data_IF_830227907665
#
_entry.id   IF_830227907665
#
_cell.length_a   1.000
_cell.length_b   1.000
_cell.length_c   1.000
_cell.angle_alpha   90.00
_cell.angle_beta   90.00
_cell.angle_gamma   90.00
#
_symmetry.space_group_name_H-M   'P 1'
#
loop_
_entity.id
_entity.type
_entity.pdbx_description
1 polymer ?
#
# COMPACT_ATOMS: atom_id res chain seq x y z
N UNK A 1 -34.21 67.86 12.50
CA UNK A 1 -34.34 66.49 12.98
C UNK A 1 -34.29 65.41 12.59
N UNK A 2 -34.74 65.07 10.72
CA UNK A 2 -34.69 64.05 10.52
C UNK A 2 -33.69 63.72 9.60
N UNK A 3 -32.69 64.51 9.15
CA UNK A 3 -31.48 64.30 8.85
C UNK A 3 -30.32 63.57 10.09
N UNK A 4 -30.64 64.23 10.83
CA UNK A 4 -29.81 63.50 12.78
C UNK A 4 -30.09 62.19 12.37
N UNK A 5 -31.33 61.76 12.29
CA UNK A 5 -31.25 59.97 12.75
C UNK A 5 -31.39 59.55 11.43
N UNK A 6 -31.42 59.97 9.76
CA UNK A 6 -30.65 59.18 8.95
C UNK A 6 -29.02 58.91 9.52
N UNK A 7 -28.26 60.00 9.90
CA UNK A 7 -27.08 59.95 9.86
C UNK A 7 -26.91 58.71 10.85
N UNK A 8 -27.73 59.22 11.96
CA UNK A 8 -26.93 58.09 12.92
C UNK A 8 -27.20 56.49 12.78
N UNK A 9 -28.25 56.22 12.06
CA UNK A 9 -28.46 54.73 11.23
C UNK A 9 -27.69 54.60 10.26
N UNK A 10 -27.40 55.51 9.27
CA UNK A 10 -25.95 55.60 8.35
C UNK A 10 -24.84 54.66 9.59
N UNK A 11 -24.63 55.34 10.48
CA UNK A 11 -23.49 54.85 11.19
C UNK A 11 -23.23 54.08 11.85
N UNK A 12 -24.81 53.68 12.59
CA UNK A 12 -24.66 52.41 12.90
C UNK A 12 -24.65 51.27 11.79
N UNK A 13 -25.14 51.18 11.22
CA UNK A 13 -25.24 50.41 9.68
C UNK A 13 -23.97 50.39 9.39
N UNK A 14 -22.93 51.50 9.52
CA UNK A 14 -21.38 50.81 8.70
C UNK A 14 -20.82 50.16 10.03
N UNK A 15 -20.97 50.46 11.13
CA UNK A 15 -20.15 49.72 12.44
C UNK A 15 -20.81 48.51 12.25
N UNK A 16 -21.72 48.06 12.26
CA UNK A 16 -22.47 46.57 12.41
C UNK A 16 -21.63 45.81 10.72
N UNK A 17 -22.00 46.60 9.80
CA UNK A 17 -20.99 45.91 8.27
C UNK A 17 -19.60 45.72 9.12
N UNK A 18 -18.97 46.61 9.70
CA UNK A 18 -17.59 46.70 9.88
C UNK A 18 -17.28 45.48 10.91
N UNK A 19 -18.11 45.50 11.78
CA UNK A 19 -18.14 43.91 13.01
C UNK A 19 -18.04 42.91 12.26
N UNK A 20 -19.45 42.40 11.16
CA UNK A 20 -19.53 41.47 10.50
C UNK A 20 -18.26 40.82 9.61
N UNK A 21 -18.04 42.42 8.93
CA UNK A 21 -16.30 41.78 8.07
C UNK A 21 -15.35 41.13 8.85
N UNK A 22 -14.98 41.91 10.24
CA UNK A 22 -13.91 41.43 11.01
C UNK A 22 -14.22 39.67 11.61
N UNK A 23 -15.62 39.89 11.87
CA UNK A 23 -15.81 38.00 12.57
C UNK A 23 -15.70 37.14 11.03
N UNK A 24 -16.38 37.80 10.05
CA UNK A 24 -15.87 36.77 8.92
C UNK A 24 -14.51 36.66 8.37
N UNK A 25 -13.53 37.68 8.71
CA UNK A 25 -11.81 37.11 8.58
C UNK A 25 -11.70 36.36 9.73
N UNK A 26 -12.04 36.54 10.96
CA UNK A 26 -11.79 35.85 11.67
C UNK A 26 -12.18 34.15 11.44
N UNK A 27 -13.10 34.23 11.30
CA UNK A 27 -13.59 32.78 10.74
C UNK A 27 -12.59 31.70 9.72
N UNK A 28 -12.30 32.52 8.98
CA UNK A 28 -11.69 32.56 7.50
C UNK A 28 -9.91 31.86 7.96
N UNK A 29 -9.75 32.85 9.11
CA UNK A 29 -8.53 32.67 9.48
C UNK A 29 -8.46 31.33 10.60
N UNK A 30 -9.49 31.43 11.24
CA UNK A 30 -9.57 29.91 12.11
C UNK A 30 -10.22 28.68 11.06
N UNK A 31 -10.48 28.85 10.23
CA UNK A 31 -11.07 27.46 9.05
C UNK A 31 -9.68 27.37 8.67
N UNK A 32 -8.93 27.55 7.76
CA UNK A 32 -7.71 27.81 7.41
C UNK A 32 -6.39 27.17 8.38
N UNK A 33 -6.60 27.76 9.63
CA UNK A 33 -5.80 27.70 10.86
C UNK A 33 -6.37 25.41 11.01
N UNK A 34 -7.37 25.73 11.37
CA UNK A 34 -7.87 24.20 11.40
C UNK A 34 -7.58 23.01 10.17
N UNK A 35 -7.91 23.56 9.23
CA UNK A 35 -7.88 22.96 7.94
C UNK A 35 -6.03 22.52 7.79
N UNK A 36 -5.32 23.69 8.37
CA UNK A 36 -3.46 22.84 8.55
C UNK A 36 -3.51 22.45 9.30
N UNK A 37 -4.15 22.44 10.76
CA UNK A 37 -3.83 21.17 11.90
C UNK A 37 -4.52 19.71 10.94
N UNK A 38 -5.24 19.49 10.61
CA UNK A 38 -6.13 18.77 10.58
C UNK A 38 -4.94 18.15 9.19
N UNK A 39 -4.42 18.81 8.55
CA UNK A 39 -3.70 18.18 7.44
C UNK A 39 -2.22 17.40 8.20
N UNK A 40 -1.69 18.48 8.78
CA UNK A 40 -0.32 18.25 9.85
C UNK A 40 -0.82 16.43 10.57
N UNK A 41 -1.98 16.66 11.07
CA UNK A 41 -2.34 15.83 11.84
C UNK A 41 -2.64 14.19 11.59
N UNK A 42 -3.37 14.11 9.96
CA UNK A 42 -3.35 13.02 8.85
C UNK A 42 -1.65 12.49 8.08
N UNK A 43 -1.30 14.00 7.91
CA UNK A 43 0.22 13.09 7.78
C UNK A 43 0.92 12.18 8.66
N UNK A 44 0.73 12.84 9.64
CA UNK A 44 1.77 12.27 10.86
C UNK A 44 0.97 10.48 10.81
N UNK A 45 -0.29 10.80 11.21
CA UNK A 45 -0.63 9.39 11.48
C UNK A 45 -0.32 8.49 10.10
N UNK A 46 -0.57 9.40 8.99
CA UNK A 46 -0.02 8.39 7.87
C UNK A 46 1.30 7.69 7.97
N UNK A 47 2.20 8.61 8.34
CA UNK A 47 3.84 8.29 8.15
C UNK A 47 4.03 7.28 9.49
N UNK A 48 3.33 7.16 10.86
CA UNK A 48 3.49 6.65 11.79
C UNK A 48 2.66 5.09 11.92
N UNK A 49 1.69 4.88 10.55
CA UNK A 49 1.20 3.67 10.16
C UNK A 49 1.76 3.17 9.12
N UNK A 50 2.34 3.64 8.61
CA UNK A 50 3.72 3.36 7.47
C UNK A 50 4.72 2.66 8.47
N UNK A 51 5.66 3.71 9.12
CA UNK A 51 6.21 3.19 10.06
C UNK A 51 6.16 1.46 10.72
N UNK A 52 4.76 1.52 11.10
CA UNK A 52 3.96 0.17 11.81
C UNK A 52 4.09 -0.84 10.83
N UNK A 53 3.85 -0.56 9.59
CA UNK A 53 3.47 -1.43 8.77
C UNK A 53 4.88 -1.82 7.82
N UNK A 54 5.90 -1.05 8.13
CA UNK A 54 7.61 -1.60 7.53
C UNK A 54 8.03 -2.37 9.06
N UNK A 55 7.95 -2.18 10.09
CA UNK A 55 8.42 -2.99 10.95
C UNK A 55 7.48 -4.03 11.60
N UNK A 56 5.96 -4.46 11.02
CA UNK A 56 5.48 -5.68 11.49
C UNK A 56 5.78 -6.61 9.81
N UNK A 57 5.85 -5.82 8.94
CA UNK A 57 6.59 -6.50 7.74
C UNK A 57 8.08 -7.13 7.58
N UNK A 58 8.85 -6.53 8.18
CA UNK A 58 10.24 -7.04 8.42
C UNK A 58 10.42 -8.05 9.72
N UNK A 59 9.48 -7.79 10.48
CA UNK A 59 9.42 -9.18 11.42
C UNK A 59 8.67 -9.77 10.88
N UNK A 60 7.78 -10.44 9.84
CA UNK A 60 7.18 -11.31 9.46
C UNK A 60 8.41 -12.01 8.42
N UNK A 61 8.92 -10.89 7.60
CA UNK A 61 9.97 -11.53 6.92
C UNK A 61 11.36 -12.20 7.95
N UNK A 62 11.84 -11.67 8.75
CA UNK A 62 12.27 -12.63 10.22
C UNK A 62 11.62 -14.08 10.55
N UNK A 63 10.67 -14.06 10.14
CA UNK A 63 10.02 -14.94 10.90
C UNK A 63 9.82 -15.99 10.21
N UNK A 64 9.22 -15.75 8.96
CA UNK A 64 9.73 -16.77 7.69
C UNK A 64 10.88 -17.46 7.11
N UNK A 65 11.94 -16.56 7.45
CA UNK A 65 12.95 -16.76 7.28
C UNK A 65 13.71 -17.87 8.41
N UNK A 66 13.11 -17.70 9.40
CA UNK A 66 13.46 -18.47 10.60
C UNK A 66 12.84 -19.86 10.34
N UNK A 67 11.79 -19.89 9.85
CA UNK A 67 10.72 -21.00 10.04
C UNK A 67 11.23 -21.35 8.26
N UNK A 68 12.73 -21.42 7.90
CA UNK A 68 12.81 -21.78 6.56
C UNK A 68 13.37 -22.97 6.64
N UNK A 69 13.25 -24.67 6.60
CA UNK A 69 14.32 -25.64 6.73
C UNK A 69 15.41 -25.73 6.39
N UNK A 70 16.65 -25.72 6.88
CA UNK A 70 18.02 -25.87 6.83
C UNK A 70 17.93 -27.11 5.82
N UNK A 71 17.64 -26.78 4.50
CA UNK A 71 18.01 -28.18 3.61
C UNK A 71 17.36 -28.24 2.25
N UNK A 72 16.31 -27.02 2.43
CA UNK A 72 15.71 -26.93 1.43
C UNK A 72 15.57 -25.47 0.72
N UNK A 73 16.00 -25.64 -0.51
CA UNK A 73 16.21 -24.13 -1.31
C UNK A 73 14.58 -24.16 -1.87
N UNK A 74 13.87 -23.73 -0.49
CA UNK A 74 12.35 -23.02 -0.56
C UNK A 74 12.84 -20.98 -0.99
N UNK A 75 12.89 -20.88 -2.11
CA UNK A 75 12.02 -19.82 -2.67
C UNK A 75 11.41 -19.44 -1.90
N UNK A 76 12.19 -17.36 -1.47
CA UNK A 76 11.28 -17.05 -0.56
C UNK A 76 9.67 -16.98 -0.58
N UNK A 77 8.76 -17.18 0.64
CA UNK A 77 7.49 -17.23 0.75
C UNK A 77 7.27 -15.98 0.54
N UNK A 78 6.08 -15.62 -0.15
CA UNK A 78 5.88 -14.07 -1.12
C UNK A 78 4.73 -13.69 -0.49
N UNK A 79 4.81 -12.44 -0.56
CA UNK A 79 4.08 -11.22 0.26
C UNK A 79 2.62 -11.20 -0.13
N UNK A 80 1.58 -11.50 0.42
CA UNK A 80 0.10 -11.39 0.36
C UNK A 80 -0.25 -10.58 -1.21
N UNK A 81 -0.58 -11.03 -2.24
CA UNK A 81 -1.15 -10.38 -2.86
C UNK A 81 -0.94 -10.43 -5.06
N UNK A 82 0.20 -11.39 -4.78
CA UNK A 82 1.23 -11.95 -5.66
C UNK A 82 0.07 -13.18 -6.60
N UNK A 83 -0.35 -12.91 -7.64
CA UNK A 83 -0.81 -14.11 -8.88
C UNK A 83 0.23 -14.76 -8.69
N UNK A 84 0.07 -16.05 -8.66
CA UNK A 84 1.26 -17.07 -9.37
C UNK A 84 0.77 -18.00 -10.04
N UNK A 85 1.63 -18.03 -11.19
CA UNK A 85 2.03 -19.34 -12.23
C UNK A 85 2.78 -20.15 -11.71
N UNK A 86 2.60 -21.47 -11.38
CA UNK A 86 3.25 -22.37 -11.33
C UNK A 86 3.64 -23.27 -12.31
N UNK A 87 5.03 -23.35 -13.17
CA UNK A 87 5.60 -24.26 -13.81
C UNK A 87 6.18 -25.78 -13.69
N UNK A 88 5.08 -26.69 -13.58
CA UNK A 88 5.18 -27.95 -13.13
C UNK A 88 6.58 -28.77 -14.53
N UNK A 89 7.38 -29.49 -14.40
CA UNK A 89 8.70 -30.06 -15.09
C UNK A 89 8.49 -31.22 -14.87
N UNK A 90 8.39 -32.15 -15.51
CA UNK A 90 8.91 -33.62 -14.72
C UNK A 90 10.05 -33.96 -16.00
N UNK A 91 11.35 -34.55 -15.04
CA UNK A 91 12.66 -34.82 -15.79
C UNK A 91 12.49 -36.69 -15.93
N UNK A 92 11.85 -37.33 -16.29
CA UNK A 92 12.42 -39.03 -16.36
C UNK A 92 13.25 -39.24 -17.26
N UNK A 93 13.61 -40.00 -16.59
CA UNK A 93 15.02 -41.13 -17.28
C UNK A 93 14.19 -42.45 -18.01
N UNK A 94 14.10 -41.72 -19.26
CA UNK A 94 14.11 -42.91 -20.40
C UNK A 94 15.34 -43.52 -20.99
N UNK A 95 16.03 -44.14 -20.97
CA UNK A 95 17.38 -44.73 -20.84
C UNK A 95 18.62 -43.58 -20.47
N UNK A 96 19.16 -43.41 -21.48
CA UNK A 96 21.01 -42.87 -21.06
C UNK A 96 20.50 -40.99 -21.95
N UNK A 97 19.43 -40.85 -21.59
CA UNK A 97 19.38 -39.81 -22.12
C UNK A 97 18.13 -38.85 -21.10
N UNK A 98 18.02 -37.59 -20.46
CA UNK A 98 17.23 -37.14 -19.17
C UNK A 98 16.49 -35.84 -20.15
N UNK A 99 15.54 -36.04 -20.33
CA UNK A 99 14.07 -35.76 -21.22
C UNK A 99 13.34 -35.10 -20.34
N UNK A 100 13.60 -33.59 -20.33
CA UNK A 100 13.17 -32.59 -19.52
C UNK A 100 11.48 -32.44 -20.01
N UNK A 101 10.37 -32.28 -20.05
CA UNK A 101 9.00 -31.53 -20.45
C UNK A 101 8.15 -30.87 -19.78
N UNK A 102 7.61 -29.58 -20.05
CA UNK A 102 6.48 -29.13 -19.57
C UNK A 102 4.85 -29.68 -18.86
N UNK A 103 4.41 -29.85 -17.78
CA UNK A 103 3.67 -30.90 -18.00
C UNK A 103 2.46 -29.86 -16.84
N UNK A 104 1.56 -30.44 -17.16
CA UNK A 104 0.05 -30.22 -16.36
C UNK A 104 -0.04 -31.03 -14.96
N UNK A 105 -0.70 -29.86 -13.73
CA UNK A 105 -0.81 -30.38 -12.62
C UNK A 105 -1.53 -32.01 -12.47
N UNK A 106 -2.34 -32.44 -13.60
CA UNK A 106 -2.73 -33.67 -13.67
C UNK A 106 -2.21 -34.86 -14.24
N UNK A 107 -1.04 -34.54 -14.55
CA UNK A 107 -0.43 -35.96 -15.68
C UNK A 107 0.26 -36.75 -14.25
N UNK A 108 0.20 -38.08 -14.84
CA UNK A 108 0.81 -39.24 -13.99
C UNK A 108 2.16 -39.63 -14.19
N UNK A 109 2.48 -39.45 -12.79
CA UNK A 109 4.16 -40.12 -13.16
C UNK A 109 4.76 -41.15 -12.74
N UNK A 110 5.78 -41.43 -13.16
CA UNK A 110 6.16 -42.97 -12.92
C UNK A 110 7.06 -43.14 -11.82
N UNK A 111 7.53 -43.88 -11.25
CA UNK A 111 8.45 -44.78 -10.35
C UNK A 111 9.81 -44.36 -10.71
N UNK A 112 10.33 -43.44 -10.43
CA UNK A 112 12.04 -42.31 -11.30
C UNK A 112 12.20 -41.28 -11.83
N UNK A 113 10.81 -40.77 -12.30
CA UNK A 113 10.64 -39.53 -12.04
C UNK A 113 10.71 -38.57 -11.63
N UNK A 114 11.48 -37.34 -11.58
CA UNK A 114 12.15 -36.43 -10.57
C UNK A 114 11.10 -34.97 -11.31
N UNK A 115 10.36 -34.85 -10.38
CA UNK A 115 9.33 -33.62 -10.44
C UNK A 115 10.02 -32.04 -10.07
N UNK A 116 10.34 -31.23 -10.51
CA UNK A 116 11.17 -29.70 -10.60
C UNK A 116 9.64 -28.79 -10.80
N UNK A 117 8.97 -28.33 -9.72
CA UNK A 117 8.35 -27.42 -9.97
C UNK A 117 8.64 -26.12 -9.51
N UNK A 118 8.91 -24.81 -10.77
CA UNK A 118 8.96 -24.08 -10.12
C UNK A 118 8.50 -22.81 -10.21
N UNK A 119 8.31 -21.74 -9.48
CA UNK A 119 7.08 -20.91 -9.24
C UNK A 119 8.04 -19.55 -9.65
N UNK A 120 7.44 -19.04 -10.51
CA UNK A 120 7.44 -17.39 -11.06
C UNK A 120 6.54 -16.31 -10.95
N UNK A 121 6.90 -15.32 -9.86
CA UNK A 121 5.86 -14.34 -10.29
C UNK A 121 5.83 -13.23 -11.37
N UNK A 122 4.90 -12.67 -11.58
CA UNK A 122 4.86 -11.52 -12.46
C UNK A 122 5.75 -10.35 -12.37
N UNK A 123 5.95 -10.28 -11.61
CA UNK A 123 6.92 -9.17 -11.01
C UNK A 123 8.95 -9.71 -11.48
N UNK A 124 8.42 -10.80 -11.54
CA UNK A 124 9.81 -11.27 -11.86
C UNK A 124 10.43 -11.13 -13.65
N UNK A 125 9.63 -11.02 -14.22
CA UNK A 125 9.58 -11.28 -15.34
C UNK A 125 9.52 -10.36 -16.01
N UNK A 126 9.16 -8.77 -15.54
CA UNK A 126 9.65 -7.43 -15.74
C UNK A 126 11.17 -6.84 -15.16
N UNK A 127 11.62 -7.36 -15.01
CA UNK A 127 13.27 -7.73 -14.27
C UNK A 127 14.38 -8.15 -15.23
N UNK A 128 13.59 -8.85 -16.60
CA UNK A 128 14.79 -9.32 -17.47
C UNK A 128 14.40 -9.37 -18.65
N UNK A 129 13.19 -8.09 -18.62
CA UNK A 129 13.94 -7.16 -20.30
C UNK A 129 14.44 -6.24 -20.47
#
# INVERSE_FOLDING_TARGET
>A
RAVLMSSSRALETSVELMRTRRQQEDFVRQQERNENQRRIGLLNELRDTDLRLAETTARLHAASQKLQPSGASALPLPVAGETFQARITITGRAGDASRSRPVDQDTEVAPGDTIEVRFSSDLQSAAIQ
#
